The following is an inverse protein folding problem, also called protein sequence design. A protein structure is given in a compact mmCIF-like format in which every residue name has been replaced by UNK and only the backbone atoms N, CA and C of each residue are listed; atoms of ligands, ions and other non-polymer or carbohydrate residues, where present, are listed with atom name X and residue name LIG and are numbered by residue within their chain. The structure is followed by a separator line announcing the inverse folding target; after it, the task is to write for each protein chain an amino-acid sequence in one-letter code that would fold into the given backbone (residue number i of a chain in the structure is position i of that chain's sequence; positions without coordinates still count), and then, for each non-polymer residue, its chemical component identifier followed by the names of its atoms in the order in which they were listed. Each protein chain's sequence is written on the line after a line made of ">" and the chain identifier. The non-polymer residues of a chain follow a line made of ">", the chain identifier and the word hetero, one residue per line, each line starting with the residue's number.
data_IF_523240567938
#
_entry.id   IF_523240567938
#
_cell.length_a   1.000
_cell.length_b   1.000
_cell.length_c   1.000
_cell.angle_alpha   90.00
_cell.angle_beta   90.00
_cell.angle_gamma   90.00
#
_symmetry.space_group_name_H-M   'P 1'
#
loop_
_entity.id
_entity.type
_entity.pdbx_description
1 polymer ?
#
# COMPACT_ATOMS: atom_id res chain seq x y z
N UNK A 1 -16.51 -12.05 24.05
CA UNK A 1 -16.52 -12.78 23.34
C UNK A 1 -15.72 -11.20 21.91
N UNK A 2 -14.84 -11.45 21.47
CA UNK A 2 -13.66 -10.32 21.06
C UNK A 2 -14.07 -10.05 19.31
N UNK A 3 -14.76 -9.34 19.23
CA UNK A 3 -14.65 -10.20 17.90
C UNK A 3 -13.70 -9.61 16.91
N UNK A 4 -13.15 -10.47 15.82
CA UNK A 4 -12.41 -10.20 14.87
C UNK A 4 -12.73 -8.93 14.39
N UNK A 5 -12.56 -7.45 14.68
CA UNK A 5 -12.88 -6.61 14.10
C UNK A 5 -11.05 -6.38 13.36
N UNK A 6 -9.82 -6.91 13.43
CA UNK A 6 -8.50 -6.17 13.58
C UNK A 6 -8.16 -7.24 11.73
N UNK A 7 -9.01 -8.05 11.45
CA UNK A 7 -8.41 -8.68 10.51
C UNK A 7 -9.53 -9.81 9.30
N UNK A 8 -8.99 -8.90 8.17
CA UNK A 8 -10.48 -8.88 6.99
C UNK A 8 -9.65 -9.83 5.58
N UNK A 9 -10.39 -10.46 4.69
CA UNK A 9 -10.10 -10.97 3.20
C UNK A 9 -10.69 -9.64 2.12
N UNK A 10 -10.01 -8.83 1.74
CA UNK A 10 -10.42 -8.41 0.69
C UNK A 10 -9.93 -8.77 -0.88
N UNK A 11 -10.71 -9.01 -2.08
CA UNK A 11 -10.15 -8.92 -3.20
C UNK A 11 -10.05 -7.40 -3.98
N UNK A 12 -8.91 -7.91 -4.16
CA UNK A 12 -8.14 -6.81 -5.17
C UNK A 12 -8.16 -7.00 -6.62
N UNK A 13 -9.07 -6.18 -7.30
CA UNK A 13 -8.84 -6.40 -8.51
C UNK A 13 -7.72 -5.50 -9.76
N UNK A 14 -7.06 -6.00 -10.58
CA UNK A 14 -6.25 -5.29 -11.28
C UNK A 14 -5.57 -4.00 -11.05
N UNK A 15 -4.49 -2.95 -10.68
CA UNK A 15 -4.57 -2.12 -10.22
C UNK A 15 -3.39 -1.70 -10.74
N UNK A 16 -2.99 0.06 -11.45
CA UNK A 16 -1.87 0.29 -11.72
C UNK A 16 -1.08 0.96 -10.51
N UNK A 17 0.24 0.54 -10.63
CA UNK A 17 1.28 0.91 -9.29
C UNK A 17 2.58 1.90 -10.61
N UNK A 18 2.38 3.25 -9.64
CA UNK A 18 3.95 3.44 -10.12
C UNK A 18 5.05 2.87 -8.57
N UNK A 19 5.92 2.27 -8.85
CA UNK A 19 6.77 1.60 -8.12
C UNK A 19 8.32 2.64 -8.22
N UNK A 20 9.39 2.47 -7.36
CA UNK A 20 10.48 1.98 -7.20
C UNK A 20 11.48 1.41 -6.38
N UNK A 21 12.75 1.37 -6.59
CA UNK A 21 13.03 -0.21 -5.66
C UNK A 21 14.05 1.44 -5.07
N UNK A 22 14.82 0.79 -3.56
CA UNK A 22 15.40 1.72 -2.83
C UNK A 22 16.30 0.57 -2.37
N UNK A 23 17.72 0.31 -2.52
CA UNK A 23 18.76 -0.32 -1.32
C UNK A 23 19.08 0.56 -0.21
N UNK A 24 18.87 1.09 0.60
CA UNK A 24 19.06 1.37 2.02
C UNK A 24 17.85 0.91 3.20
N UNK A 25 18.47 1.17 4.49
CA UNK A 25 17.58 0.57 5.86
C UNK A 25 16.14 0.80 5.44
N UNK A 26 15.15 0.11 6.01
CA UNK A 26 13.82 0.33 6.18
C UNK A 26 13.27 2.05 5.66
N UNK A 27 13.48 2.58 7.40
CA UNK A 27 13.85 3.81 7.64
C UNK A 27 14.05 4.86 6.57
N UNK A 28 15.29 4.91 5.81
CA UNK A 28 15.63 5.72 4.81
C UNK A 28 14.91 5.33 3.25
N UNK A 29 14.99 4.00 3.19
CA UNK A 29 13.84 3.56 2.10
C UNK A 29 12.78 4.35 1.86
N UNK A 30 11.84 4.36 2.59
CA UNK A 30 10.73 4.67 3.62
C UNK A 30 10.23 6.28 2.70
N UNK A 31 11.49 7.18 3.15
CA UNK A 31 11.32 8.26 2.96
C UNK A 31 12.04 8.55 1.46
N UNK A 32 13.13 8.38 1.13
CA UNK A 32 13.68 8.11 0.20
C UNK A 32 12.47 7.35 -1.34
N UNK A 33 11.64 6.97 -1.28
CA UNK A 33 10.91 6.32 -2.27
C UNK A 33 9.23 6.90 -1.99
N UNK A 34 9.08 7.90 -1.10
CA UNK A 34 7.84 8.37 -0.90
C UNK A 34 8.42 9.77 -1.36
N UNK A 35 9.36 10.07 -1.40
CA UNK A 35 10.13 11.29 -1.90
C UNK A 35 9.53 11.12 -3.47
N UNK A 36 10.32 10.12 -4.30
CA UNK A 36 10.09 9.76 -5.57
C UNK A 36 8.56 9.52 -5.65
N UNK A 37 8.33 8.83 -5.55
CA UNK A 37 6.47 8.03 -6.14
C UNK A 37 5.67 9.56 -5.84
N UNK A 38 6.06 10.12 -4.81
CA UNK A 38 5.03 11.55 -4.41
C UNK A 38 5.37 12.71 -5.29
N UNK A 39 6.73 13.06 -5.84
CA UNK A 39 7.21 14.03 -7.24
C UNK A 39 6.30 13.34 -8.56
N UNK A 40 6.04 12.07 -8.78
CA UNK A 40 5.68 11.47 -9.80
C UNK A 40 4.26 11.56 -9.97
N UNK A 41 3.46 11.87 -8.93
CA UNK A 41 1.99 12.07 -9.12
C UNK A 41 1.30 13.88 -8.72
N UNK A 42 2.94 13.97 -8.37
CA UNK A 42 2.74 15.82 -7.97
C UNK A 42 3.09 16.59 -9.43
N UNK A 43 3.10 15.73 -10.74
CA UNK A 43 3.32 16.46 -12.04
C UNK A 43 4.73 16.48 -12.26
N UNK A 44 5.91 15.29 -11.72
CA UNK A 44 6.87 14.90 -11.75
C UNK A 44 6.74 13.76 -13.30
N UNK A 45 6.30 14.00 -14.35
CA UNK A 45 5.58 12.75 -15.56
C UNK A 45 5.42 13.69 -16.59
N UNK A 46 5.85 13.11 -17.86
CA UNK A 46 5.85 13.63 -19.25
C UNK A 46 4.66 15.26 -19.65
N UNK A 47 3.54 14.47 -18.95
CA UNK A 47 2.18 15.42 -19.06
C UNK A 47 2.06 16.42 -18.30
N UNK A 48 2.92 16.59 -17.27
CA UNK A 48 2.70 17.73 -15.84
C UNK A 48 1.31 17.69 -15.34
N UNK A 49 1.13 16.24 -15.10
CA UNK A 49 -0.52 16.31 -14.70
C UNK A 49 -0.45 15.72 -13.29
N UNK A 50 -0.96 16.60 -12.64
CA UNK A 50 -1.30 16.11 -11.00
C UNK A 50 -1.79 14.47 -10.68
N UNK A 51 -1.70 13.85 -9.96
CA UNK A 51 -2.26 12.66 -10.23
C UNK A 51 -3.04 12.43 -8.88
N UNK A 52 -4.05 12.35 -8.67
CA UNK A 52 -4.87 12.86 -7.32
C UNK A 52 -4.29 11.01 -6.50
N UNK A 53 -3.65 11.28 -4.98
CA UNK A 53 -3.96 10.67 -4.00
C UNK A 53 -5.16 9.76 -4.28
N UNK A 54 -4.77 8.29 -4.56
CA UNK A 54 -6.64 7.57 -4.27
C UNK A 54 -6.25 7.64 -2.45
N UNK A 55 -7.87 7.06 -2.39
CA UNK A 55 -8.27 6.69 -1.40
C UNK A 55 -8.62 5.52 -0.79
N UNK A 56 -8.37 4.49 0.20
CA UNK A 56 -8.46 3.49 0.58
C UNK A 56 -9.08 2.63 -0.53
N UNK A 57 -8.21 1.46 -1.38
CA UNK A 57 -9.28 0.69 -1.95
C UNK A 57 -10.81 -0.66 -1.47
N UNK A 58 -11.67 0.43 -0.54
CA UNK A 58 -12.26 -0.46 -0.27
C UNK A 58 -13.64 -0.30 -1.29
N UNK A 59 -13.99 -2.02 -1.71
CA UNK A 59 -15.16 -2.18 -2.33
C UNK A 59 -16.70 -1.21 -2.04
N UNK A 60 -17.41 -0.70 -2.88
CA UNK A 60 -18.65 -0.08 -2.90
C UNK A 60 -19.10 0.11 -1.25
N UNK A 61 -18.84 1.58 -1.41
CA UNK A 61 -20.16 2.58 -0.57
C UNK A 61 -19.92 4.00 -1.33
N UNK A 62 -20.93 4.71 -1.40
CA UNK A 62 -20.77 5.89 -1.82
C UNK A 62 -20.85 6.54 -0.66
N UNK A 63 -20.00 7.44 -0.35
CA UNK A 63 -20.46 8.67 0.38
C UNK A 63 -19.86 10.45 -0.04
N UNK A 64 -20.80 11.55 -0.84
CA UNK A 64 -20.31 12.33 -0.92
C UNK A 64 -19.67 13.43 0.07
N UNK A 65 -18.94 14.20 -0.69
CA UNK A 65 -18.97 15.89 -0.63
C UNK A 65 -18.22 16.07 0.51
N UNK A 66 -18.10 17.84 -0.31
CA UNK A 66 -17.25 19.04 0.42
C UNK A 66 -15.71 19.20 -0.03
N UNK A 67 -14.96 20.11 -0.33
CA UNK A 67 -13.73 20.23 -0.90
C UNK A 67 -13.11 20.83 0.50
N UNK A 68 -11.80 19.93 0.82
CA UNK A 68 -11.15 20.39 1.71
C UNK A 68 -9.34 19.76 1.40
N UNK A 69 -8.50 20.83 1.67
CA UNK A 69 -7.26 20.64 0.88
C UNK A 69 -6.43 19.30 1.80
N UNK A 70 -5.66 18.53 0.75
CA UNK A 70 -4.94 17.36 1.14
C UNK A 70 -6.22 16.38 2.02
N UNK A 71 -6.35 15.51 1.15
CA UNK A 71 -6.82 14.07 2.09
C UNK A 71 -6.34 13.37 0.95
N UNK A 72 -4.87 12.87 1.57
CA UNK A 72 -3.98 11.56 1.84
C UNK A 72 -5.31 10.16 1.62
N UNK A 73 -4.55 9.21 0.93
CA UNK A 73 -4.31 7.96 1.50
C UNK A 73 -4.85 6.57 0.41
N UNK A 74 -3.62 6.31 -0.33
CA UNK A 74 -3.51 5.55 -1.16
C UNK A 74 -2.91 4.70 -0.04
N UNK A 75 -2.78 3.33 -0.15
CA UNK A 75 -1.91 2.59 0.75
C UNK A 75 -0.19 2.49 -0.14
N UNK A 76 0.65 2.63 0.68
CA UNK A 76 1.68 3.28 0.79
C UNK A 76 2.49 1.48 0.78
N UNK A 77 2.30 0.38 -0.28
CA UNK A 77 2.72 -0.97 -0.21
C UNK A 77 4.40 -1.07 0.18
N UNK A 78 5.16 -1.36 0.75
CA UNK A 78 6.25 -1.40 1.10
C UNK A 78 6.23 -3.53 1.25
N UNK A 79 7.58 -4.34 -0.06
CA UNK A 79 8.52 -5.43 0.61
C UNK A 79 9.65 -5.42 0.23
N UNK A 80 10.20 -6.33 1.26
CA UNK A 80 11.77 -6.46 0.91
C UNK A 80 11.95 -7.33 -0.15
N UNK A 81 12.90 -7.28 -1.57
CA UNK A 81 13.30 -8.06 -2.17
C UNK A 81 14.54 -7.80 -2.65
N UNK A 82 15.22 -9.40 -2.12
CA UNK A 82 16.84 -9.40 -2.01
C UNK A 82 16.93 -8.23 -0.91
N UNK A 83 18.16 -7.23 -1.37
CA UNK A 83 18.79 -6.48 -0.38
C UNK A 83 17.70 -4.68 -0.38
N UNK A 84 16.99 -4.85 -1.47
CA UNK A 84 16.13 -3.49 -1.88
C UNK A 84 14.95 -3.74 -1.12
N UNK A 85 14.79 -2.24 -0.68
CA UNK A 85 13.11 -2.63 -0.47
C UNK A 85 12.30 -1.79 -1.82
N UNK A 86 10.87 -2.37 -2.31
CA UNK A 86 10.19 -1.96 -2.97
C UNK A 86 8.66 -1.12 -2.48
N UNK A 87 8.63 -0.19 -2.80
CA UNK A 87 7.67 0.73 -2.60
C UNK A 87 7.06 0.84 -3.80
N UNK A 88 5.57 0.54 -3.77
CA UNK A 88 4.05 1.12 -4.73
C UNK A 88 3.40 2.27 -4.10
N UNK A 89 3.15 3.26 -5.26
CA UNK A 89 1.53 3.80 -4.76
C UNK A 89 0.20 3.51 -5.60
N UNK A 90 -0.44 3.18 -5.32
CA UNK A 90 -1.71 3.07 -6.29
C UNK A 90 -2.17 4.21 -6.75
N UNK A 91 -2.35 4.04 -8.23
CA UNK A 91 -3.01 4.99 -8.87
C UNK A 91 -4.50 4.96 -9.01
N UNK A 92 -5.30 6.16 -9.44
CA UNK A 92 -6.79 5.94 -9.11
C UNK A 92 -7.37 4.67 -10.43
N UNK A 93 -8.42 4.53 -10.19
CA UNK A 93 -8.65 3.14 -10.76
C UNK A 93 -8.87 3.64 -12.55
N UNK A 94 -9.06 5.18 -12.61
CA UNK A 94 -9.08 5.48 -13.88
C UNK A 94 -8.14 5.70 -14.59
N UNK A 95 -7.01 5.17 -14.16
CA UNK A 95 -5.36 4.76 -14.79
C UNK A 95 -5.43 3.40 -15.23
N UNK A 96 -5.44 3.43 -16.79
CA UNK A 96 -4.86 2.49 -17.44
C UNK A 96 -3.25 2.03 -17.51
N UNK A 97 -2.31 1.08 -17.97
CA UNK A 97 -0.77 1.10 -18.37
C UNK A 97 -0.02 2.24 -19.00
N UNK A 98 -1.67 2.19 -20.54
CA UNK A 98 -1.36 3.12 -21.49
C UNK A 98 -1.45 4.66 -20.96
N UNK A 99 -2.67 5.12 -19.93
CA UNK A 99 -3.24 6.21 -19.90
C UNK A 99 -2.41 6.66 -18.52
N UNK A 100 -1.99 6.25 -17.95
CA UNK A 100 -1.26 6.75 -16.81
C UNK A 100 0.39 7.33 -17.28
N UNK A 101 0.71 8.86 -16.47
CA UNK A 101 1.39 9.46 -17.36
C UNK A 101 2.58 9.19 -16.81
N UNK A 102 3.59 9.27 -18.10
CA UNK A 102 4.91 8.52 -18.32
C UNK A 102 5.77 9.06 -16.93
N UNK A 103 6.59 8.54 -16.38
CA UNK A 103 7.45 9.06 -14.97
C UNK A 103 8.30 9.84 -15.60
N UNK A 104 9.00 10.57 -15.15
CA UNK A 104 10.29 11.32 -15.94
C UNK A 104 11.36 10.64 -14.72
N UNK A 105 11.45 10.94 -14.03
CA UNK A 105 12.50 10.19 -13.11
C UNK A 105 12.65 8.38 -13.62
N UNK A 106 13.75 8.09 -13.75
CA UNK A 106 14.46 6.21 -14.30
C UNK A 106 13.98 5.61 -12.97
N UNK A 107 14.51 6.34 -11.98
CA UNK A 107 14.35 5.04 -10.65
C UNK A 107 12.19 4.78 -10.29
N UNK A 108 11.30 5.34 -11.31
CA UNK A 108 10.19 5.73 -11.28
C UNK A 108 9.58 4.73 -11.78
N UNK A 109 8.67 3.85 -12.06
CA UNK A 109 8.36 2.56 -13.27
C UNK A 109 7.17 2.67 -12.79
N UNK A 110 5.91 2.23 -14.42
CA UNK A 110 4.84 1.72 -13.86
C UNK A 110 4.54 0.57 -13.80
N UNK A 111 3.63 -0.39 -13.38
CA UNK A 111 3.48 -1.20 -13.38
C UNK A 111 1.99 -1.84 -13.07
N UNK A 112 1.46 -2.99 -13.00
CA UNK A 112 0.05 -3.60 -12.91
C UNK A 112 0.04 -4.46 -12.10
N UNK A 113 -0.62 -4.70 -10.97
CA UNK A 113 -1.16 -5.79 -10.19
C UNK A 113 -1.98 -6.86 -10.42
N UNK A 114 -1.52 -7.75 -10.69
CA UNK A 114 -2.10 -8.99 -10.69
C UNK A 114 -3.66 -8.78 -9.93
N UNK A 115 -4.59 -9.17 -10.24
CA UNK A 115 -6.22 -9.94 -9.92
C UNK A 115 -5.77 -10.48 -8.37
N UNK A 116 -6.41 -10.31 -7.00
CA UNK A 116 -5.65 -10.87 -5.98
C UNK A 116 -6.85 -11.18 -4.74
N UNK A 117 -6.69 -11.70 -4.04
CA UNK A 117 -7.60 -12.15 -2.93
C UNK A 117 -6.54 -11.91 -1.35
N UNK A 118 -6.65 -11.31 -0.37
CA UNK A 118 -5.61 -10.93 0.13
C UNK A 118 -6.10 -10.70 1.63
N UNK A 119 -5.20 -11.39 2.70
CA UNK A 119 -5.85 -11.40 3.98
C UNK A 119 -5.07 -10.19 4.64
N UNK A 120 -5.49 -9.44 5.50
CA UNK A 120 -5.17 -8.59 6.02
C UNK A 120 -5.55 -8.50 7.89
N UNK A 121 -4.33 -7.80 8.16
CA UNK A 121 -4.07 -7.30 9.76
C UNK A 121 -4.24 -5.59 9.78
N UNK A 122 -4.96 -5.22 10.50
CA UNK A 122 -5.00 -3.77 10.69
C UNK A 122 -4.59 -3.25 12.01
N UNK A 123 -3.50 -2.50 12.12
CA UNK A 123 -3.03 -1.99 13.51
C UNK A 123 -2.62 -0.69 13.37
N UNK A 124 -2.79 -0.29 15.39
CA UNK A 124 -2.25 1.13 15.34
C UNK A 124 -0.84 1.60 15.57
N UNK A 125 -0.09 2.50 15.85
CA UNK A 125 1.08 2.64 16.63
C UNK A 125 2.42 3.17 15.33
N UNK A 126 3.82 2.98 15.79
CA UNK A 126 4.63 2.92 14.60
C UNK A 126 5.04 1.72 13.97
N UNK A 127 4.98 1.89 12.76
CA UNK A 127 5.78 0.92 11.70
C UNK A 127 7.19 0.74 11.88
N UNK A 128 7.46 -0.37 13.09
CA UNK A 128 9.23 -0.66 13.26
C UNK A 128 8.72 -1.62 12.52
N UNK A 129 10.12 -2.08 12.48
CA UNK A 129 10.39 -4.07 12.16
C UNK A 129 10.16 -4.45 13.30
N UNK A 130 10.25 -4.68 14.42
CA UNK A 130 9.18 -5.25 15.42
C UNK A 130 7.89 -5.27 15.45
N UNK A 131 7.55 -4.21 15.20
CA UNK A 131 5.54 -4.25 14.90
C UNK A 131 5.43 -4.87 13.77
N UNK A 132 6.23 -5.03 12.58
CA UNK A 132 5.56 -5.73 11.50
C UNK A 132 5.72 -6.84 11.91
N UNK A 133 6.91 -7.39 12.13
CA UNK A 133 7.26 -8.88 12.15
C UNK A 133 6.16 -9.60 13.54
N UNK A 134 5.91 -8.58 14.17
CA UNK A 134 4.93 -8.92 15.25
C UNK A 134 3.58 -9.24 14.77
N UNK A 135 2.92 -8.25 13.43
CA UNK A 135 1.63 -8.32 12.77
C UNK A 135 1.57 -9.54 11.56
N UNK A 136 2.86 -9.57 11.29
CA UNK A 136 2.96 -10.48 10.19
C UNK A 136 2.51 -11.86 10.81
N UNK A 137 3.18 -12.81 11.89
CA UNK A 137 3.08 -13.68 12.43
C UNK A 137 1.70 -13.91 12.99
N UNK A 138 0.99 -12.57 13.26
CA UNK A 138 -0.23 -12.91 14.03
C UNK A 138 -1.27 -13.17 12.68
N UNK A 139 -1.05 -12.34 11.51
CA UNK A 139 -1.96 -12.59 10.61
C UNK A 139 -1.85 -13.96 10.08
N UNK A 140 -0.20 -14.29 9.86
CA UNK A 140 -0.07 -16.19 9.76
C UNK A 140 -1.09 -16.74 10.00
N UNK A 141 -0.90 -16.70 11.60
CA UNK A 141 -1.18 -17.84 12.55
C UNK A 141 -2.90 -17.25 12.27
N UNK A 142 -3.62 -16.52 12.36
CA UNK A 142 -5.01 -16.29 11.73
C UNK A 142 -5.21 -16.53 10.33
N UNK A 143 -4.54 -16.79 9.14
CA UNK A 143 -4.52 -17.22 7.92
C UNK A 143 -4.88 -18.67 7.99
N UNK A 144 -3.98 -19.22 8.65
CA UNK A 144 -3.70 -20.74 9.12
C UNK A 144 -5.20 -21.44 9.75
N UNK A 145 -5.25 -20.58 11.01
CA UNK A 145 -7.08 -20.80 11.57
C UNK A 145 -7.64 -20.95 10.80
N UNK A 146 -7.58 -20.18 9.55
CA UNK A 146 -9.23 -20.09 8.49
C UNK A 146 -9.07 -21.37 7.65
N UNK A 147 -7.82 -21.91 7.39
CA UNK A 147 -7.56 -23.18 6.73
C UNK A 147 -7.13 -22.58 5.34
N UNK A 148 -6.54 -21.31 4.88
CA UNK A 148 -5.89 -20.37 3.81
C UNK A 148 -4.57 -21.01 3.75
N UNK A 149 -4.34 -20.92 2.57
CA UNK A 149 -3.20 -20.85 1.96
C UNK A 149 -2.01 -19.34 1.65
N UNK A 150 -1.11 -19.11 2.35
CA UNK A 150 -0.43 -17.92 2.36
C UNK A 150 0.74 -18.34 0.80
N UNK A 151 0.06 -17.08 -0.05
CA UNK A 151 0.73 -17.18 -1.74
C UNK A 151 1.68 -15.95 -1.71
N UNK A 152 2.12 -15.43 -0.65
CA UNK A 152 3.38 -14.57 -0.41
C UNK A 152 4.16 -13.96 0.24
N UNK A 153 4.61 -13.41 0.48
CA UNK A 153 5.57 -12.72 1.98
C UNK A 153 4.93 -11.23 2.32
N UNK A 154 4.74 -11.33 3.43
CA UNK A 154 3.95 -10.13 4.48
C UNK A 154 4.68 -8.79 3.36
N UNK A 155 3.26 -7.87 3.49
CA UNK A 155 4.05 -6.47 2.71
C UNK A 155 2.94 -5.84 3.75
N UNK A 156 3.97 -4.58 3.90
CA UNK A 156 3.17 -2.97 4.27
C UNK A 156 2.35 -2.58 3.97
N UNK A 157 1.23 -1.53 4.63
CA UNK A 157 0.74 -0.71 3.90
C UNK A 157 0.55 0.53 4.89
N UNK A 158 1.34 1.48 4.67
CA UNK A 158 1.23 2.70 5.98
C UNK A 158 -0.12 3.87 4.88
N UNK A 159 -0.71 4.21 5.42
CA UNK A 159 -1.93 4.90 5.12
C UNK A 159 -1.80 6.47 5.28
N UNK A 160 -1.13 7.01 6.52
CA UNK A 160 -0.90 8.04 7.08
C UNK A 160 0.45 8.70 7.11
N UNK A 161 0.56 10.07 6.81
CA UNK A 161 1.71 10.88 6.29
C UNK A 161 2.73 10.86 7.18
N UNK A 162 4.31 10.54 7.03
CA UNK A 162 4.73 10.43 8.29
C UNK A 162 5.12 11.53 9.14
N UNK A 163 4.37 12.82 9.36
CA UNK A 163 3.52 13.87 10.37
C UNK A 163 2.62 13.50 11.33
N UNK A 164 2.45 12.29 10.85
CA UNK A 164 0.36 11.89 12.05
C UNK A 164 1.22 10.93 13.02
N UNK A 165 0.93 11.37 14.31
CA UNK A 165 1.17 10.76 15.19
C UNK A 165 1.09 9.35 15.81
N UNK A 166 1.48 8.59 16.34
CA UNK A 166 1.87 7.10 16.29
C UNK A 166 0.56 6.55 16.29
N UNK A 167 0.19 7.12 18.06
CA UNK A 167 -1.49 6.20 17.90
C UNK A 167 -2.22 6.54 17.27
N UNK A 168 -2.63 7.42 16.04
CA UNK A 168 -3.71 8.20 15.66
C UNK A 168 -3.07 7.41 13.78
N UNK A 169 -1.93 6.78 13.71
CA UNK A 169 -1.33 6.28 12.13
C UNK A 169 -2.33 4.62 12.21
N UNK A 170 -2.72 4.29 11.11
CA UNK A 170 -3.46 3.57 10.51
C UNK A 170 -2.24 2.59 9.55
N UNK A 171 -2.00 1.27 9.98
CA UNK A 171 -1.34 0.43 9.34
C UNK A 171 -1.99 -0.85 9.07
N UNK A 172 -1.05 -1.79 7.83
CA UNK A 172 -2.13 -2.64 7.60
C UNK A 172 -1.22 -3.47 7.21
N UNK A 173 -0.91 -5.17 7.63
CA UNK A 173 -0.26 -6.41 7.29
C UNK A 173 -0.83 -6.53 5.95
N UNK A 174 -0.66 -7.29 4.98
CA UNK A 174 -1.11 -7.71 3.70
C UNK A 174 -0.24 -9.08 3.41
N UNK A 175 -1.15 -10.12 3.19
CA UNK A 175 -0.63 -11.90 2.64
C UNK A 175 -1.67 -11.81 1.54
N UNK A 176 -1.47 -12.36 0.05
CA UNK A 176 -2.08 -12.75 -0.51
C UNK A 176 -2.46 -14.65 -0.40
N UNK A 177 -3.23 -14.37 -0.27
CA UNK A 177 -3.91 -15.96 0.43
C UNK A 177 -4.85 -16.45 -1.25
N UNK A 178 -4.89 -18.32 -0.90
CA UNK A 178 -5.70 -19.14 -1.70
C UNK A 178 -6.30 -19.52 -0.85
N UNK A 179 -7.81 -20.27 -1.29
CA UNK A 179 -8.16 -21.42 -0.81
C UNK A 179 -9.74 -20.49 -0.16
N UNK A 180 -10.39 -21.59 0.04
CA UNK A 180 -11.90 -21.85 -0.10
C UNK A 180 -12.63 -20.40 -1.60
#
# INVERSE_FOLDING_TARGET
>A
MQKDKQFEIRDYASLVVAETRVNATFKKAGTEAFRKLFAYISGENEVRENIAMTSPVIAETTLSDSSETIAMTAPVTSRKVGEEWLYRFVLPQSYTLDSAPRPLNPDVSLAETAKKRVAILRYSGRATEKAQSRNAEALINWIESKGLVSQSEPRWAGYNPPWTLPPFRRNEVLIDVSGQ
#
